data_IF_483293397918
#
_entry.id   IF_483293397918
#
_cell.length_a   1.000
_cell.length_b   1.000
_cell.length_c   1.000
_cell.angle_alpha   90.00
_cell.angle_beta   90.00
_cell.angle_gamma   90.00
#
_symmetry.space_group_name_H-M   'P 1'
#
loop_
_entity.id
_entity.type
_entity.pdbx_description
1 polymer ?
#
# COMPACT_ATOMS: atom_id res chain seq x y z
N UNK A 1 19.18 -11.21 -71.27
CA UNK A 1 18.18 -12.75 -71.32
C UNK A 1 16.59 -12.08 -71.13
N UNK A 2 15.91 -12.09 -72.32
CA UNK A 2 15.95 -12.23 -73.72
C UNK A 2 14.99 -13.65 -73.38
N UNK A 3 13.93 -13.90 -73.86
CA UNK A 3 12.92 -13.33 -75.06
C UNK A 3 11.93 -12.98 -74.86
N UNK A 4 10.82 -12.15 -75.34
CA UNK A 4 10.12 -12.04 -76.87
C UNK A 4 9.08 -13.33 -77.48
N UNK A 5 7.98 -12.92 -77.43
CA UNK A 5 7.19 -13.45 -78.28
C UNK A 5 6.64 -14.97 -78.02
N UNK A 6 5.80 -15.33 -78.43
CA UNK A 6 4.45 -15.92 -79.24
C UNK A 6 3.37 -16.00 -78.44
N UNK A 7 2.04 -15.33 -79.20
CA UNK A 7 0.93 -15.86 -79.12
C UNK A 7 0.36 -16.53 -80.29
N UNK A 8 -0.02 -17.48 -80.88
CA UNK A 8 -0.95 -17.59 -81.95
C UNK A 8 -2.63 -17.55 -81.35
N UNK A 9 -3.21 -17.01 -82.27
CA UNK A 9 -4.20 -17.21 -82.53
C UNK A 9 -5.04 -18.25 -83.39
N UNK A 10 -6.25 -18.18 -82.92
CA UNK A 10 -7.38 -19.32 -83.30
C UNK A 10 -7.37 -20.77 -83.79
N UNK A 11 -8.33 -21.81 -82.87
CA UNK A 11 -8.19 -22.92 -83.63
C UNK A 11 -9.51 -23.11 -82.46
N UNK A 12 -10.19 -23.62 -83.88
CA UNK A 12 -12.13 -23.20 -83.09
C UNK A 12 -12.30 -25.00 -83.27
N UNK A 13 -13.46 -25.53 -82.74
CA UNK A 13 -13.93 -26.84 -82.72
C UNK A 13 -13.71 -27.86 -81.84
N UNK A 14 -14.12 -27.99 -80.91
CA UNK A 14 -14.20 -29.18 -80.28
C UNK A 14 -15.70 -29.30 -79.28
N UNK A 15 -17.01 -29.16 -80.17
CA UNK A 15 -18.33 -29.06 -79.58
C UNK A 15 -18.30 -30.57 -78.09
N UNK A 16 -17.62 -30.50 -77.09
CA UNK A 16 -17.96 -31.71 -76.42
C UNK A 16 -19.86 -31.60 -75.95
N UNK A 17 -20.58 -32.44 -75.89
CA UNK A 17 -22.35 -32.56 -76.13
C UNK A 17 -22.50 -31.61 -74.72
N UNK A 18 -23.81 -31.01 -74.47
CA UNK A 18 -24.01 -30.39 -72.76
C UNK A 18 -23.94 -31.27 -71.82
N UNK A 19 -22.86 -32.31 -71.52
CA UNK A 19 -23.27 -33.55 -70.09
C UNK A 19 -24.53 -32.87 -69.50
N UNK A 20 -25.45 -34.01 -70.09
CA UNK A 20 -26.53 -33.59 -68.96
C UNK A 20 -26.32 -33.34 -67.89
N UNK A 21 -26.32 -32.00 -67.25
CA UNK A 21 -26.05 -31.30 -65.97
C UNK A 21 -26.84 -32.38 -64.86
N UNK A 22 -26.78 -33.35 -64.35
CA UNK A 22 -27.47 -34.11 -63.33
C UNK A 22 -27.87 -33.02 -62.41
N UNK A 23 -28.63 -32.00 -62.43
CA UNK A 23 -28.85 -31.03 -61.73
C UNK A 23 -29.59 -31.79 -60.22
N UNK A 24 -29.80 -32.99 -60.25
CA UNK A 24 -30.18 -33.62 -58.93
C UNK A 24 -28.61 -34.34 -57.91
N UNK A 25 -27.85 -34.63 -58.71
CA UNK A 25 -26.70 -34.71 -58.22
C UNK A 25 -26.20 -33.40 -57.77
N UNK A 26 -25.99 -32.15 -58.61
CA UNK A 26 -25.52 -31.19 -58.15
C UNK A 26 -26.30 -30.56 -56.57
N UNK A 27 -27.37 -31.12 -57.04
CA UNK A 27 -28.37 -30.69 -55.66
C UNK A 27 -28.22 -31.16 -54.66
N UNK A 28 -27.90 -32.71 -54.76
CA UNK A 28 -27.34 -33.47 -53.46
C UNK A 28 -26.00 -32.69 -52.94
N UNK A 29 -25.10 -32.80 -53.64
CA UNK A 29 -24.04 -32.51 -53.38
C UNK A 29 -23.83 -31.31 -52.45
N UNK A 30 -24.73 -30.67 -53.05
CA UNK A 30 -24.88 -29.00 -52.17
C UNK A 30 -25.57 -28.88 -51.11
N UNK A 31 -26.35 -30.03 -50.64
CA UNK A 31 -26.95 -30.28 -49.58
C UNK A 31 -25.98 -30.84 -48.49
N UNK A 32 -25.36 -32.45 -48.85
CA UNK A 32 -24.12 -32.63 -48.57
C UNK A 32 -22.91 -31.33 -47.92
N UNK A 33 -22.91 -30.51 -48.57
CA UNK A 33 -21.83 -29.16 -48.21
C UNK A 33 -22.50 -28.44 -47.32
N UNK A 34 -23.57 -28.10 -47.57
CA UNK A 34 -24.62 -27.14 -46.60
C UNK A 34 -24.40 -28.17 -44.64
N UNK A 35 -24.76 -29.40 -45.05
CA UNK A 35 -24.62 -29.94 -43.36
C UNK A 35 -23.51 -29.93 -42.72
N UNK A 36 -22.32 -30.23 -43.88
CA UNK A 36 -21.03 -30.14 -43.21
C UNK A 36 -20.22 -29.06 -42.88
N UNK A 37 -21.08 -28.04 -44.00
CA UNK A 37 -21.11 -26.52 -43.26
C UNK A 37 -21.06 -26.21 -41.72
N UNK A 38 -22.94 -26.93 -41.93
CA UNK A 38 -22.79 -26.62 -40.55
C UNK A 38 -22.96 -27.65 -39.78
N UNK A 39 -22.16 -28.41 -39.91
CA UNK A 39 -21.30 -29.50 -38.97
C UNK A 39 -20.28 -28.29 -38.48
N UNK A 40 -19.24 -28.05 -39.00
CA UNK A 40 -18.12 -27.14 -38.79
C UNK A 40 -18.41 -25.61 -37.97
N UNK A 41 -19.61 -24.97 -38.75
CA UNK A 41 -19.62 -23.78 -37.92
C UNK A 41 -20.42 -24.54 -36.42
N UNK A 42 -21.67 -25.44 -36.36
CA UNK A 42 -21.56 -25.83 -34.84
C UNK A 42 -20.50 -26.29 -33.67
N UNK A 43 -19.71 -26.88 -34.56
CA UNK A 43 -18.32 -27.53 -33.87
C UNK A 43 -17.47 -26.14 -33.28
N UNK A 44 -17.38 -25.45 -34.62
CA UNK A 44 -16.40 -24.13 -34.25
C UNK A 44 -17.15 -23.00 -32.86
N UNK A 45 -18.86 -23.03 -32.86
CA UNK A 45 -19.47 -22.34 -32.01
C UNK A 45 -19.03 -22.85 -30.99
N UNK A 46 -19.42 -23.75 -30.51
CA UNK A 46 -19.12 -24.73 -29.45
C UNK A 46 -17.47 -24.48 -28.70
N UNK A 47 -16.56 -24.98 -29.56
CA UNK A 47 -15.26 -24.34 -29.37
C UNK A 47 -14.86 -22.79 -28.81
N UNK A 48 -15.70 -21.79 -29.41
CA UNK A 48 -15.38 -20.94 -29.20
C UNK A 48 -16.32 -20.14 -27.46
N UNK A 49 -17.46 -21.10 -27.48
CA UNK A 49 -17.95 -20.82 -26.41
C UNK A 49 -17.37 -21.60 -25.14
N UNK A 50 -16.62 -22.69 -24.94
CA UNK A 50 -15.86 -23.29 -24.21
C UNK A 50 -14.57 -22.49 -24.09
N UNK A 51 -13.89 -21.53 -25.00
CA UNK A 51 -12.85 -21.25 -24.91
C UNK A 51 -13.63 -19.47 -24.14
N UNK A 52 -14.79 -18.73 -24.40
CA UNK A 52 -14.98 -18.02 -23.60
C UNK A 52 -15.08 -18.51 -22.06
N UNK A 53 -15.95 -19.72 -21.94
CA UNK A 53 -16.05 -19.63 -20.30
C UNK A 53 -15.07 -20.12 -19.56
N UNK A 54 -13.72 -20.30 -20.02
CA UNK A 54 -12.29 -20.74 -19.65
C UNK A 54 -11.41 -19.22 -19.65
N UNK A 55 -11.69 -18.62 -20.07
CA UNK A 55 -11.46 -17.33 -20.02
C UNK A 55 -11.85 -16.85 -19.19
N UNK A 56 -13.40 -16.43 -19.21
CA UNK A 56 -13.89 -16.02 -17.76
C UNK A 56 -13.64 -16.77 -16.60
N UNK A 57 -13.66 -17.89 -16.54
CA UNK A 57 -13.56 -17.97 -15.15
C UNK A 57 -11.79 -17.85 -14.80
N UNK A 58 -10.70 -18.21 -15.58
CA UNK A 58 -9.75 -18.23 -15.79
C UNK A 58 -9.69 -15.92 -14.79
N UNK A 59 -10.26 -15.32 -15.89
CA UNK A 59 -10.34 -13.82 -15.37
C UNK A 59 -11.24 -13.50 -13.67
N UNK A 60 -11.49 -14.64 -13.53
CA UNK A 60 -12.60 -14.39 -12.11
C UNK A 60 -11.80 -15.03 -10.66
N UNK A 61 -11.04 -15.88 -11.19
CA UNK A 61 -10.08 -17.07 -10.49
C UNK A 61 -8.85 -15.63 -10.36
N UNK A 62 -8.21 -15.25 -11.78
CA UNK A 62 -6.92 -14.29 -11.59
C UNK A 62 -7.43 -13.20 -10.72
N UNK A 63 -8.59 -12.43 -10.96
CA UNK A 63 -9.37 -11.38 -9.92
C UNK A 63 -9.23 -11.75 -8.41
N UNK A 64 -9.67 -12.73 -8.32
CA UNK A 64 -9.83 -13.47 -6.83
C UNK A 64 -8.32 -13.24 -6.00
N UNK A 65 -7.34 -13.99 -7.13
CA UNK A 65 -6.06 -13.55 -6.63
C UNK A 65 -5.41 -12.84 -6.33
N UNK A 66 -5.35 -11.86 -7.29
CA UNK A 66 -5.20 -10.37 -7.38
C UNK A 66 -5.57 -9.53 -6.09
N UNK A 67 -6.96 -9.87 -5.64
CA UNK A 67 -7.17 -9.40 -4.78
C UNK A 67 -6.66 -10.25 -3.04
N UNK A 68 -6.56 -11.23 -3.52
CA UNK A 68 -5.66 -11.56 -1.94
C UNK A 68 -4.18 -11.17 -2.06
N UNK A 69 -3.33 -11.15 -3.41
CA UNK A 69 -2.42 -10.55 -3.15
C UNK A 69 -2.22 -9.34 -2.53
N UNK A 70 -3.06 -8.28 -2.92
CA UNK A 70 -3.32 -6.95 -2.38
C UNK A 70 -3.66 -6.82 -1.27
N UNK A 71 -4.45 -7.78 -0.31
CA UNK A 71 -4.51 -7.62 0.81
C UNK A 71 -3.49 -8.88 1.52
N UNK A 72 -3.09 -8.95 0.97
CA UNK A 72 -1.30 -9.89 1.81
C UNK A 72 -0.53 -8.75 1.78
N UNK A 73 -0.63 -7.77 0.62
CA UNK A 73 0.59 -6.72 0.39
C UNK A 73 0.04 -5.99 1.18
N UNK A 74 -1.07 -5.46 1.58
CA UNK A 74 -1.57 -4.45 2.66
C UNK A 74 -1.17 -4.66 3.96
N UNK A 75 -1.12 -6.22 4.49
CA UNK A 75 -1.12 -6.68 5.42
C UNK A 75 -0.04 -6.72 6.00
N UNK A 76 1.13 -7.10 5.25
CA UNK A 76 2.77 -6.80 5.30
C UNK A 76 3.16 -5.45 5.49
N UNK A 77 3.15 -4.69 4.60
CA UNK A 77 2.92 -3.03 4.66
C UNK A 77 2.85 -2.88 5.98
N UNK A 78 1.64 -2.89 6.73
CA UNK A 78 1.01 -2.53 7.70
C UNK A 78 2.30 -3.16 8.64
N UNK A 79 2.25 -4.33 8.76
CA UNK A 79 3.22 -5.03 9.80
C UNK A 79 4.65 -4.03 9.64
N UNK A 80 5.27 -3.99 8.62
CA UNK A 80 6.24 -3.75 8.34
C UNK A 80 6.50 -1.75 9.00
N UNK A 81 5.43 -1.02 8.44
CA UNK A 81 5.00 0.21 9.25
C UNK A 81 5.24 0.33 10.48
N UNK A 82 4.48 -0.85 11.49
CA UNK A 82 4.10 -0.93 12.74
C UNK A 82 5.72 -1.48 13.16
N UNK A 83 6.13 -2.43 12.68
CA UNK A 83 8.04 -2.75 13.20
C UNK A 83 8.85 -1.34 13.21
N UNK A 84 8.88 -0.80 11.85
CA UNK A 84 9.94 0.73 11.85
C UNK A 84 9.08 1.90 12.91
N UNK A 85 8.00 2.30 13.28
CA UNK A 85 7.47 2.81 14.15
C UNK A 85 7.71 2.24 15.58
N UNK A 86 7.88 1.10 15.91
CA UNK A 86 8.36 0.42 17.12
C UNK A 86 9.73 0.60 17.49
N UNK A 87 10.71 0.74 16.78
CA UNK A 87 12.07 0.94 16.17
C UNK A 87 12.36 2.45 16.46
N UNK A 88 11.35 3.04 15.83
CA UNK A 88 11.30 4.87 16.37
C UNK A 88 11.55 5.02 17.78
N UNK A 89 10.19 4.27 18.43
CA UNK A 89 10.44 4.86 19.57
C UNK A 89 10.95 4.28 20.64
N UNK A 90 11.96 2.96 20.01
CA UNK A 90 12.52 2.45 21.29
C UNK A 90 13.92 3.07 21.12
N UNK A 91 14.18 3.99 19.83
CA UNK A 91 15.36 4.71 19.14
C UNK A 91 15.27 6.32 20.42
N UNK A 92 13.91 6.40 20.36
CA UNK A 92 13.55 7.79 21.05
C UNK A 92 13.72 7.54 22.35
N UNK A 93 12.64 6.34 22.72
CA UNK A 93 13.27 5.98 24.59
C UNK A 93 14.72 6.14 25.05
N UNK A 94 15.48 5.35 24.05
CA UNK A 94 17.01 5.30 24.92
C UNK A 94 17.25 6.76 24.75
N UNK A 95 17.34 7.89 23.59
CA UNK A 95 17.78 8.88 24.05
C UNK A 95 17.25 9.97 25.23
N UNK A 96 16.33 9.83 24.90
CA UNK A 96 15.26 10.70 26.17
C UNK A 96 15.27 9.96 27.61
N UNK A 97 15.60 8.75 27.57
CA UNK A 97 15.09 8.13 28.79
C UNK A 97 13.91 8.09 29.55
N UNK A 98 12.92 8.45 28.45
CA UNK A 98 11.63 8.02 28.75
C UNK A 98 10.85 6.59 27.99
N UNK A 99 9.98 6.05 28.85
CA UNK A 99 9.34 4.67 28.59
C UNK A 99 8.65 4.51 27.22
N UNK A 100 9.44 3.41 26.61
CA UNK A 100 8.43 3.15 25.22
C UNK A 100 6.73 3.61 24.66
N UNK A 101 6.55 3.07 25.80
CA UNK A 101 4.82 2.78 26.63
C UNK A 101 4.44 4.02 26.35
N UNK A 102 5.38 5.00 26.70
CA UNK A 102 4.38 6.59 27.09
C UNK A 102 4.39 7.49 25.63
N UNK A 103 5.69 6.98 24.81
CA UNK A 103 5.93 7.77 23.38
C UNK A 103 4.55 6.88 22.51
N UNK A 104 4.44 8.26 21.86
CA UNK A 104 2.78 7.96 21.17
C UNK A 104 3.93 9.15 19.62
N UNK A 105 3.12 8.62 18.43
CA UNK A 105 3.48 9.58 17.01
C UNK A 105 3.26 8.37 15.79
N UNK A 106 3.05 8.86 15.02
CA UNK A 106 2.45 7.65 13.39
C UNK A 106 4.81 8.40 13.00
N UNK A 107 5.05 9.24 12.82
CA UNK A 107 6.48 9.60 12.18
C UNK A 107 7.28 9.49 12.93
N UNK A 108 8.48 9.77 12.95
CA UNK A 108 9.83 9.33 13.85
C UNK A 108 10.23 11.09 14.48
N UNK A 109 10.05 11.92 13.80
CA UNK A 109 9.99 13.32 14.02
C UNK A 109 9.01 13.77 15.27
N UNK A 110 7.37 13.32 15.10
CA UNK A 110 6.24 13.13 16.09
C UNK A 110 6.86 12.33 17.53
N UNK A 111 7.64 11.21 17.46
CA UNK A 111 7.97 10.56 18.17
C UNK A 111 8.53 10.99 18.97
N UNK A 112 10.11 11.42 18.63
CA UNK A 112 11.10 12.56 18.75
C UNK A 112 10.73 13.76 19.83
N UNK A 113 10.23 14.34 19.50
CA UNK A 113 8.88 15.59 19.29
C UNK A 113 8.48 15.43 20.90
N UNK A 114 7.67 14.13 20.90
CA UNK A 114 7.56 13.93 22.55
C UNK A 114 7.62 13.47 23.41
N UNK A 115 9.33 12.19 22.84
CA UNK A 115 10.06 12.30 24.04
C UNK A 115 10.21 13.43 24.87
N UNK A 116 10.83 14.50 23.84
CA UNK A 116 11.51 15.88 24.62
C UNK A 116 10.70 16.65 25.20
N UNK A 117 9.32 16.35 24.72
CA UNK A 117 8.20 17.42 25.55
C UNK A 117 8.12 16.22 26.76
N UNK A 118 8.18 14.97 27.02
CA UNK A 118 7.85 14.51 28.22
C UNK A 118 9.24 14.36 29.33
N UNK A 119 10.66 14.57 28.74
CA UNK A 119 11.74 14.58 29.33
C UNK A 119 11.92 16.42 30.02
N UNK A 120 11.16 17.31 29.01
CA UNK A 120 11.62 18.93 29.65
C UNK A 120 10.23 18.74 30.68
N UNK A 121 9.61 18.09 30.59
CA UNK A 121 7.90 18.18 31.85
C UNK A 121 8.69 17.34 33.08
N UNK A 122 9.20 16.43 32.71
CA UNK A 122 9.69 15.45 34.09
C UNK A 122 11.12 16.30 34.55
N UNK A 123 11.53 16.95 33.65
CA UNK A 123 12.66 17.72 33.82
C UNK A 123 12.81 19.17 35.08
N UNK A 124 11.10 20.02 34.83
CA UNK A 124 10.65 20.68 35.12
C UNK A 124 9.99 20.25 36.94
N UNK A 125 9.12 19.31 36.88
CA UNK A 125 8.79 18.26 37.73
C UNK A 125 9.74 18.28 39.03
N UNK A 126 10.94 17.34 38.65
CA UNK A 126 11.76 17.31 39.40
C UNK A 126 12.86 17.87 40.13
N UNK A 127 12.03 19.17 40.15
CA UNK A 127 12.81 20.28 40.90
C UNK A 127 11.60 20.72 41.83
N UNK A 128 11.84 20.17 42.91
CA UNK A 128 11.25 20.35 44.42
C UNK A 128 12.53 21.18 44.90
N UNK A 129 12.52 22.76 44.44
CA UNK A 129 13.28 23.83 45.31
C UNK A 129 12.72 24.26 46.20
N UNK A 130 12.70 23.25 47.39
CA UNK A 130 12.80 23.34 48.60
C UNK A 130 14.10 24.47 48.99
N UNK A 131 13.84 25.41 49.22
CA UNK A 131 14.99 26.62 49.55
C UNK A 131 15.93 25.68 50.45
N UNK A 132 17.05 25.34 50.29
CA UNK A 132 18.11 24.44 50.75
C UNK A 132 18.38 25.62 52.47
N UNK A 133 17.49 25.15 53.34
CA UNK A 133 17.57 25.82 54.59
C UNK A 133 18.80 25.68 55.31
N UNK A 134 19.98 26.25 55.36
CA UNK A 134 21.49 25.84 55.84
C UNK A 134 21.45 25.43 57.17
N UNK A 135 20.83 25.59 57.99
CA UNK A 135 20.94 25.54 59.07
C UNK A 135 19.45 25.17 59.64
N UNK A 136 18.43 24.31 59.39
CA UNK A 136 16.79 23.59 60.15
C UNK A 136 16.97 23.77 61.74
N UNK A 137 17.90 24.19 62.23
CA UNK A 137 18.65 23.94 64.01
C UNK A 137 18.83 24.75 64.14
N UNK A 138 19.29 25.91 63.31
CA UNK A 138 19.51 27.02 63.96
C UNK A 138 19.28 28.10 64.25
N UNK A 139 19.37 28.87 65.52
CA UNK A 139 18.90 30.21 65.89
C UNK A 139 19.15 31.08 64.71
N UNK A 140 18.20 31.96 64.21
CA UNK A 140 18.91 33.11 63.32
C UNK A 140 19.21 33.73 64.09
N UNK A 141 21.05 33.95 63.60
CA UNK A 141 21.99 35.41 64.16
C UNK A 141 20.86 36.49 64.04
N UNK A 142 20.11 37.22 64.64
CA UNK A 142 19.77 38.61 64.38
C UNK A 142 21.20 39.46 64.26
N UNK A 143 21.56 39.82 63.05
CA UNK A 143 22.16 41.09 63.50
C UNK A 143 21.73 42.50 64.24
N UNK A 144 22.47 42.20 65.30
CA UNK A 144 22.05 43.60 66.30
C UNK A 144 22.07 44.60 65.86
N UNK A 145 21.09 45.64 65.51
CA UNK A 145 20.66 46.61 65.01
C UNK A 145 21.54 47.33 66.11
N UNK A 146 22.20 48.36 65.49
CA UNK A 146 23.12 49.15 66.06
C UNK A 146 22.02 50.58 67.20
N UNK A 147 20.84 50.69 66.43
CA UNK A 147 20.17 51.48 67.14
C UNK A 147 18.85 50.57 68.12
N UNK A 148 19.47 49.09 68.47
CA UNK A 148 18.56 48.15 69.18
C UNK A 148 18.42 48.67 70.82
N UNK A 149 19.73 48.85 71.34
CA UNK A 149 20.38 49.88 72.38
C UNK A 149 19.84 51.05 73.05
N UNK A 150 18.84 51.90 71.28
CA UNK A 150 18.16 52.98 71.80
C UNK A 150 17.05 52.73 71.73
N UNK A 151 16.47 52.08 71.19
CA UNK A 151 14.82 51.27 71.31
C UNK A 151 14.28 51.23 72.41
N UNK A 152 15.50 50.00 72.76
CA UNK A 152 15.20 49.46 74.54
C UNK A 152 15.62 50.55 75.60
N UNK A 153 16.18 51.52 74.97
CA UNK A 153 16.00 52.95 75.95
C UNK A 153 14.68 53.71 76.11
N UNK A 154 14.30 54.15 74.93
CA UNK A 154 13.16 54.93 74.37
C UNK A 154 12.27 54.09 74.90
N UNK A 155 11.79 52.82 74.25
CA UNK A 155 10.63 52.23 74.81
C UNK A 155 10.42 50.85 75.86
N UNK A 156 11.58 50.63 76.46
CA UNK A 156 11.59 49.98 77.20
C UNK A 156 11.59 50.62 79.24
N UNK A 157 9.96 50.90 79.20
CA UNK A 157 10.20 51.35 80.81
C UNK A 157 9.49 50.32 81.65
N UNK A 158 9.97 49.93 82.58
CA UNK A 158 9.74 49.69 84.29
C UNK A 158 9.41 47.67 83.86
#
# INVERSE_FOLDING_TARGET
>A
MAEEDDAPDTGEQSGSPPEEIDWKARYEAEAERAKSWRGKAEANKSAADELAALKESRLTETQKLQARAERAERELNDLKTAQQRLAWRDEAARKTGVPVDLLRGETAEEINAHAQAIKSYLAAQAKPSAAKVADPAGTPQSQTNPNAGLLRQLFGTK
#
